data_IF_495205907057
#
_entry.id   IF_495205907057
#
_cell.length_a   1.000
_cell.length_b   1.000
_cell.length_c   1.000
_cell.angle_alpha   90.00
_cell.angle_beta   90.00
_cell.angle_gamma   90.00
#
_symmetry.space_group_name_H-M   'P 1'
#
loop_
_entity.id
_entity.type
_entity.pdbx_description
1 polymer ?
#
# COMPACT_ATOMS: atom_id res chain seq x y z
N UNK A 1 8.49 -10.27 -16.53
CA UNK A 1 7.72 -9.37 -16.08
C UNK A 1 8.29 -8.80 -15.14
N UNK A 2 7.95 -7.25 -15.33
CA UNK A 2 8.03 -5.99 -14.20
C UNK A 2 7.06 -6.53 -12.99
N UNK A 3 7.92 -6.75 -12.10
CA UNK A 3 7.31 -6.87 -10.83
C UNK A 3 7.53 -5.35 -9.94
N UNK A 4 6.93 -4.95 -9.24
CA UNK A 4 6.54 -4.00 -7.86
C UNK A 4 6.57 -4.18 -7.02
N UNK A 5 7.09 -3.19 -6.11
CA UNK A 5 7.41 -3.27 -5.05
C UNK A 5 6.06 -2.13 -4.62
N UNK A 6 4.98 -2.10 -3.80
CA UNK A 6 4.29 -1.73 -3.00
C UNK A 6 4.49 -1.57 -1.35
N UNK A 7 4.47 -0.16 -1.37
CA UNK A 7 4.42 0.67 -0.47
C UNK A 7 3.40 1.41 0.48
N UNK A 8 3.30 1.98 1.64
CA UNK A 8 2.31 2.29 2.08
C UNK A 8 2.66 4.01 2.99
N UNK A 9 2.37 4.83 3.31
CA UNK A 9 2.67 5.48 4.34
C UNK A 9 1.70 5.98 4.91
N UNK A 10 1.39 5.69 6.49
CA UNK A 10 0.42 6.00 6.98
C UNK A 10 0.16 6.96 7.95
N UNK A 11 1.34 8.35 7.72
CA UNK A 11 1.59 9.13 7.73
C UNK A 11 0.62 10.21 6.94
N UNK A 12 0.26 10.05 5.56
CA UNK A 12 -0.18 10.54 4.25
C UNK A 12 -1.51 9.34 4.31
N UNK A 13 -1.81 8.46 4.52
CA UNK A 13 -2.58 7.38 3.75
C UNK A 13 -2.62 7.02 2.32
N UNK A 14 -1.81 6.89 2.18
CA UNK A 14 -1.24 6.92 0.74
C UNK A 14 -0.43 5.36 0.66
N UNK A 15 -0.78 4.78 -0.88
CA UNK A 15 0.01 4.06 -1.71
C UNK A 15 0.65 4.63 -2.53
N UNK A 16 2.16 3.74 -2.47
CA UNK A 16 2.49 4.19 -3.63
C UNK A 16 3.21 2.93 -4.27
N UNK A 17 3.39 2.94 -5.69
CA UNK A 17 3.99 1.76 -6.58
C UNK A 17 5.39 2.12 -7.40
N UNK A 18 6.16 1.50 -6.85
CA UNK A 18 7.87 1.65 -7.18
C UNK A 18 8.07 0.78 -7.97
N UNK A 19 8.27 0.95 -9.36
CA UNK A 19 8.48 0.38 -10.38
C UNK A 19 9.89 0.41 -10.57
N UNK A 20 10.72 -0.85 -10.55
CA UNK A 20 11.99 -1.24 -10.74
C UNK A 20 12.66 -0.90 -9.67
N UNK A 21 11.85 -0.86 -8.42
CA UNK A 21 13.06 -0.43 -7.39
C UNK A 21 14.18 0.58 -7.34
N UNK A 22 13.99 1.70 -8.26
CA UNK A 22 14.95 2.68 -8.20
C UNK A 22 15.03 3.91 -7.41
N UNK A 23 13.43 3.89 -6.64
CA UNK A 23 13.55 5.28 -5.82
C UNK A 23 14.04 4.45 -4.48
N UNK A 24 14.80 5.43 -3.71
CA UNK A 24 15.47 5.08 -2.39
C UNK A 24 14.06 5.70 -1.53
N UNK A 25 14.28 4.80 -0.31
CA UNK A 25 13.03 4.81 0.47
C UNK A 25 13.04 6.30 0.92
N UNK A 26 12.15 7.27 0.34
CA UNK A 26 11.99 8.52 0.66
C UNK A 26 10.96 8.81 1.66
N UNK A 27 10.88 9.79 2.67
CA UNK A 27 9.66 9.94 3.41
C UNK A 27 8.62 8.62 3.68
N UNK A 28 8.81 8.07 4.81
CA UNK A 28 8.17 7.27 5.63
C UNK A 28 7.26 6.49 4.62
N UNK A 29 7.53 6.03 3.64
CA UNK A 29 6.99 5.03 2.92
C UNK A 29 7.84 3.43 3.44
N UNK A 30 6.58 2.48 3.98
CA UNK A 30 6.95 1.51 4.71
C UNK A 30 6.71 0.31 3.54
N UNK A 31 7.27 -1.02 3.07
CA UNK A 31 7.19 -2.05 1.87
C UNK A 31 5.92 -3.16 2.24
N UNK A 32 5.23 -3.46 1.98
CA UNK A 32 4.39 -3.98 1.86
C UNK A 32 4.58 -5.38 1.34
N UNK A 33 4.85 -5.52 0.14
CA UNK A 33 5.01 -6.41 -1.03
C UNK A 33 6.48 -6.08 -1.80
N UNK A 34 7.52 -6.89 -2.38
CA UNK A 34 7.93 -6.37 -2.87
C UNK A 34 8.08 -6.94 -4.41
N UNK A 35 7.30 -8.04 -4.69
CA UNK A 35 6.75 -8.97 -5.79
C UNK A 35 5.43 -8.95 -6.12
N UNK A 36 4.53 -7.98 -6.73
CA UNK A 36 3.25 -7.97 -7.40
C UNK A 36 3.01 -7.66 -8.68
N UNK A 37 2.31 -7.89 -9.46
CA UNK A 37 1.50 -7.84 -10.29
C UNK A 37 0.85 -6.41 -10.44
N UNK A 38 0.61 -5.41 -11.69
CA UNK A 38 -0.05 -3.80 -11.32
C UNK A 38 -1.40 -4.23 -11.07
N UNK A 39 -1.87 -5.56 -11.67
CA UNK A 39 -3.28 -5.62 -11.56
C UNK A 39 -4.15 -5.98 -10.17
N UNK A 40 -2.67 -6.65 -9.18
CA UNK A 40 -2.95 -7.16 -7.89
C UNK A 40 -3.03 -6.00 -6.99
N UNK A 41 -1.82 -4.82 -7.33
CA UNK A 41 -2.01 -3.73 -6.98
C UNK A 41 -2.93 -2.78 -6.63
N UNK A 42 -3.68 -2.36 -7.94
CA UNK A 42 -4.71 -2.18 -8.60
C UNK A 42 -5.74 -2.25 -7.67
N UNK A 43 -6.16 -3.71 -7.12
CA UNK A 43 -7.67 -4.59 -6.76
C UNK A 43 -6.94 -4.25 -5.66
N UNK A 44 -6.12 -4.21 -4.81
CA UNK A 44 -5.57 -3.64 -3.31
C UNK A 44 -5.72 -2.54 -2.62
N UNK A 45 -5.36 -1.70 -3.73
CA UNK A 45 -5.32 -0.31 -3.64
C UNK A 45 -6.61 -0.18 -3.13
N UNK A 46 -7.97 0.11 -4.00
CA UNK A 46 -8.94 -0.01 -4.62
C UNK A 46 -10.08 -0.33 -2.99
N UNK A 47 -10.06 -1.99 -2.68
CA UNK A 47 -10.28 -2.77 -1.38
C UNK A 47 -10.29 -1.75 -0.19
N UNK A 48 -8.66 -1.33 0.16
CA UNK A 48 -8.46 -0.50 0.62
C UNK A 48 -8.80 0.78 1.20
N UNK A 49 -9.19 2.03 -0.18
CA UNK A 49 -10.04 2.83 -0.22
C UNK A 49 -11.24 2.95 0.37
N UNK A 50 -12.14 1.62 -0.02
CA UNK A 50 -13.55 1.11 0.13
C UNK A 50 -13.64 0.81 1.58
N UNK A 51 -12.36 0.40 2.26
CA UNK A 51 -12.59 0.03 3.41
C UNK A 51 -12.04 1.05 4.31
N UNK A 52 -11.16 2.20 4.14
CA UNK A 52 -10.63 3.05 5.35
C UNK A 52 -10.73 4.24 4.34
N UNK A 53 -10.86 5.32 5.31
CA UNK A 53 -11.33 6.64 4.66
C UNK A 53 -9.38 7.18 4.36
N UNK A 54 -8.62 6.81 3.12
CA UNK A 54 -7.38 6.94 3.10
C UNK A 54 -6.96 8.34 2.41
N UNK A 55 -8.53 9.23 1.57
CA UNK A 55 -8.14 10.10 0.86
C UNK A 55 -8.82 11.59 2.10
N UNK A 56 -8.90 11.18 3.66
CA UNK A 56 -9.58 12.22 3.95
C UNK A 56 -8.60 13.17 4.81
N UNK A 57 -9.13 14.36 5.53
CA UNK A 57 -8.02 15.69 5.77
C UNK A 57 -7.36 14.48 7.42
N UNK A 58 -7.80 14.08 7.69
CA UNK A 58 -7.55 14.01 8.81
C UNK A 58 -6.77 12.72 9.52
N UNK A 59 -4.91 12.28 9.83
CA UNK A 59 -4.38 12.01 9.51
C UNK A 59 -4.62 10.88 10.86
N UNK A 60 -5.34 10.77 11.78
CA UNK A 60 -5.59 9.77 12.64
C UNK A 60 -6.24 8.41 12.51
N UNK A 61 -7.42 8.93 11.07
CA UNK A 61 -7.98 7.90 10.54
C UNK A 61 -7.43 7.37 9.74
N UNK A 62 -6.25 7.27 9.30
CA UNK A 62 -5.46 6.46 8.49
C UNK A 62 -5.17 5.61 9.07
N UNK A 63 -5.37 3.74 8.32
CA UNK A 63 -4.78 2.62 8.89
C UNK A 63 -2.94 2.79 9.31
N UNK A 64 -2.71 1.95 10.58
CA UNK A 64 -1.44 1.87 10.48
C UNK A 64 -0.89 1.01 9.69
N UNK A 65 0.33 1.21 9.65
CA UNK A 65 1.47 0.30 8.47
C UNK A 65 0.98 -1.08 9.16
N UNK A 66 1.01 -1.38 10.09
CA UNK A 66 1.03 -3.03 10.82
C UNK A 66 -0.95 -3.56 10.24
N UNK A 67 -1.97 -2.36 10.52
CA UNK A 67 -3.28 -3.23 9.81
C UNK A 67 -3.09 -3.23 8.18
N UNK A 68 -2.66 -2.36 7.36
CA UNK A 68 -2.63 -2.19 6.00
C UNK A 68 -1.60 -3.74 6.07
N UNK A 69 -0.72 -3.97 5.93
CA UNK A 69 -0.02 -5.43 6.35
C UNK A 69 -0.66 -6.62 6.26
N UNK A 70 -1.22 -6.28 7.32
CA UNK A 70 -2.14 -7.63 7.81
C UNK A 70 -3.69 -7.73 6.88
N UNK A 71 -4.07 -6.97 5.79
CA UNK A 71 -5.07 -7.30 5.31
C UNK A 71 -4.57 -7.40 4.30
N UNK A 72 -3.15 -6.75 3.69
CA UNK A 72 -2.46 -7.76 2.87
C UNK A 72 -2.27 -8.64 2.68
N UNK A 73 -2.08 -9.60 3.77
CA UNK A 73 -2.14 -11.18 3.58
C UNK A 73 -3.40 -11.95 3.37
N UNK A 74 -4.52 -11.12 3.98
CA UNK A 74 -5.79 -11.00 4.00
C UNK A 74 -6.66 -11.39 2.40
N UNK A 75 -5.75 -10.61 1.64
CA UNK A 75 -6.20 -10.26 0.15
C UNK A 75 -4.97 -11.48 -0.54
N UNK A 76 -4.03 -12.03 0.15
CA UNK A 76 -3.07 -12.85 -0.98
C UNK A 76 -4.08 -14.65 -0.34
N UNK A 77 -5.08 -14.37 0.81
CA UNK A 77 -5.77 -16.04 0.97
C UNK A 77 -6.97 -16.15 0.19
N UNK A 78 -7.31 -15.10 -0.15
CA UNK A 78 -8.78 -14.91 -0.68
C UNK A 78 -8.71 -15.49 -1.95
#
# INVERSE_FOLDING_TARGET
METSRLEYNEYQGRFHLNKGGIEPNTNYWFTICNNLSYEQCMEFSELMTEKYDLMGQNKNDYPSFELIQSEFVKFLLS
#
